data_IF_228707295470
#
_entry.id   IF_228707295470
#
_cell.length_a   1.000
_cell.length_b   1.000
_cell.length_c   1.000
_cell.angle_alpha   90.00
_cell.angle_beta   90.00
_cell.angle_gamma   90.00
#
_symmetry.space_group_name_H-M   'P 1'
#
loop_
_entity.id
_entity.type
_entity.pdbx_description
1 polymer ?
#
# COMPACT_ATOMS: atom_id res chain seq x y z
N UNK A 1 39.10 -6.75 -20.10
CA UNK A 1 38.37 -6.59 -18.60
C UNK A 1 38.68 -7.56 -17.39
N UNK A 2 39.40 -7.72 -16.20
CA UNK A 2 39.72 -8.71 -15.62
C UNK A 2 38.36 -9.63 -15.02
N UNK A 3 38.38 -10.72 -14.92
CA UNK A 3 37.22 -11.82 -14.40
C UNK A 3 36.75 -10.98 -13.40
N UNK A 4 37.47 -10.84 -12.03
CA UNK A 4 37.67 -10.67 -10.99
C UNK A 4 37.18 -8.89 -10.69
N UNK A 5 37.29 -7.96 -11.39
CA UNK A 5 36.45 -6.65 -11.70
C UNK A 5 35.13 -6.55 -12.26
N UNK A 6 34.76 -7.89 -13.33
CA UNK A 6 33.70 -7.50 -13.52
C UNK A 6 32.41 -8.82 -12.77
N UNK A 7 33.06 -9.43 -11.65
CA UNK A 7 32.70 -10.22 -10.95
C UNK A 7 32.03 -9.05 -9.31
N UNK A 8 33.10 -8.01 -9.00
CA UNK A 8 32.75 -6.73 -7.92
C UNK A 8 31.43 -6.43 -8.52
N UNK A 9 31.62 -5.94 -10.10
CA UNK A 9 30.74 -4.70 -10.30
C UNK A 9 28.90 -5.59 -10.41
N UNK A 10 29.15 -6.79 -10.25
CA UNK A 10 27.76 -7.74 -10.39
C UNK A 10 27.59 -7.51 -8.98
N UNK A 11 28.32 -7.89 -7.46
CA UNK A 11 28.14 -7.90 -6.68
C UNK A 11 27.66 -6.33 -6.26
N UNK A 12 28.10 -5.35 -6.74
CA UNK A 12 27.93 -4.22 -6.28
C UNK A 12 26.30 -3.82 -6.83
N UNK A 13 26.01 -3.86 -8.38
CA UNK A 13 25.13 -3.66 -8.77
C UNK A 13 23.99 -4.42 -7.91
N UNK A 14 24.54 -5.93 -7.35
CA UNK A 14 23.35 -6.93 -6.59
C UNK A 14 22.73 -5.71 -5.37
N UNK A 15 23.53 -5.53 -5.03
CA UNK A 15 23.74 -4.39 -3.58
C UNK A 15 22.77 -3.23 -3.44
N UNK A 16 22.96 -2.52 -4.67
CA UNK A 16 22.60 -1.38 -4.91
C UNK A 16 20.79 -1.61 -4.92
N UNK A 17 20.76 -3.04 -5.72
CA UNK A 17 19.18 -2.55 -6.66
C UNK A 17 18.47 -3.19 -5.19
N UNK A 18 18.95 -4.22 -4.40
CA UNK A 18 18.38 -4.64 -2.84
C UNK A 18 18.66 -3.37 -2.07
N UNK A 19 19.13 -2.78 -2.36
CA UNK A 19 19.12 -1.26 -1.14
C UNK A 19 18.33 -0.37 -1.19
N UNK A 20 17.21 -0.25 -2.57
CA UNK A 20 16.75 0.73 -3.28
C UNK A 20 15.72 -0.11 -3.29
N UNK A 21 15.78 -1.64 -3.17
CA UNK A 21 13.99 -1.97 -3.43
C UNK A 21 13.85 -1.89 -1.83
N UNK A 22 14.75 -1.97 -0.94
CA UNK A 22 14.44 -1.67 0.76
C UNK A 22 14.29 -0.16 1.13
N UNK A 23 14.86 0.57 0.60
CA UNK A 23 14.53 1.92 0.85
C UNK A 23 12.92 2.37 -0.10
N UNK A 24 12.47 1.29 -0.98
CA UNK A 24 11.19 2.23 -1.91
C UNK A 24 10.28 1.37 -0.88
N UNK A 25 10.59 0.62 -0.32
CA UNK A 25 9.08 0.10 0.70
C UNK A 25 9.03 0.10 1.98
N UNK A 26 9.78 1.17 2.65
CA UNK A 26 10.32 1.47 3.97
C UNK A 26 9.30 2.97 3.71
N UNK A 27 9.37 3.37 2.74
CA UNK A 27 8.23 5.04 2.90
C UNK A 27 6.81 4.85 3.40
N UNK A 28 6.35 3.63 2.74
CA UNK A 28 4.63 3.60 2.77
C UNK A 28 4.39 3.44 3.61
N UNK A 29 5.31 2.62 5.21
CA UNK A 29 4.99 2.47 6.81
C UNK A 29 5.41 3.83 7.35
N UNK A 30 6.07 5.09 7.42
CA UNK A 30 6.63 5.52 7.60
C UNK A 30 6.24 7.10 7.25
N UNK A 31 5.51 7.07 5.59
CA UNK A 31 5.27 8.68 5.05
C UNK A 31 3.82 8.10 4.56
N UNK A 32 3.21 7.21 4.71
CA UNK A 32 1.99 6.93 4.19
C UNK A 32 1.10 7.76 5.16
N UNK A 33 -0.49 8.56 4.46
CA UNK A 33 -1.33 8.82 4.65
C UNK A 33 -2.64 8.28 4.34
N UNK A 34 -3.67 8.09 5.38
CA UNK A 34 -4.76 7.87 5.28
C UNK A 34 -5.63 8.69 4.56
N UNK A 35 -6.31 8.36 3.53
CA UNK A 35 -7.71 8.81 2.29
C UNK A 35 -8.85 7.63 2.82
N UNK A 36 -9.54 7.78 2.38
CA UNK A 36 -11.04 7.09 2.06
C UNK A 36 -11.37 6.45 0.79
N UNK A 37 -10.62 5.58 0.26
CA UNK A 37 -11.12 4.61 -1.06
C UNK A 37 -12.16 4.20 -1.31
N UNK A 38 -12.85 4.44 -2.23
CA UNK A 38 -13.99 3.57 -2.57
C UNK A 38 -13.66 2.42 -4.07
N UNK A 39 -14.29 1.77 -3.30
CA UNK A 39 -14.24 -0.03 -4.84
C UNK A 39 -14.85 0.27 -5.73
N UNK A 40 -14.59 0.13 -7.53
CA UNK A 40 -15.34 0.62 -8.06
C UNK A 40 -15.76 -1.08 -9.41
N UNK A 41 -14.74 -1.73 -8.91
CA UNK A 41 -14.47 -2.92 -9.50
C UNK A 41 -13.61 -4.35 -8.97
N UNK A 42 -14.41 -5.38 -8.71
CA UNK A 42 -13.36 -6.56 -8.73
C UNK A 42 -12.92 -7.33 -9.82
N UNK A 43 -11.94 -7.67 -9.96
CA UNK A 43 -11.24 -8.59 -10.52
C UNK A 43 -11.37 -9.84 -10.01
N UNK A 44 -11.57 -10.96 -10.45
CA UNK A 44 -11.44 -12.03 -9.95
C UNK A 44 -10.26 -12.63 -10.80
N UNK A 45 -9.62 -13.47 -10.02
CA UNK A 45 -8.19 -13.90 -11.14
C UNK A 45 -8.24 -15.65 -10.02
N UNK A 46 -7.35 -16.36 -10.69
CA UNK A 46 -6.76 -18.01 -10.10
C UNK A 46 -5.86 -17.46 -9.17
N UNK A 47 -6.23 -16.99 -7.86
CA UNK A 47 -5.06 -16.86 -6.91
C UNK A 47 -5.86 -15.99 -6.17
N UNK A 48 -5.22 -14.51 -6.68
CA UNK A 48 -5.69 -13.17 -6.01
C UNK A 48 -7.13 -11.99 -6.83
N UNK A 49 -7.69 -11.72 -5.84
CA UNK A 49 -8.31 -10.73 -6.80
C UNK A 49 -8.16 -9.63 -6.25
N UNK A 50 -7.94 -8.57 -7.19
CA UNK A 50 -7.42 -7.23 -8.02
C UNK A 50 -8.60 -6.44 -7.49
N UNK A 51 -8.59 -5.28 -6.97
CA UNK A 51 -9.59 -4.15 -6.95
C UNK A 51 -9.23 -3.21 -7.33
N UNK A 52 -9.82 -2.40 -8.17
CA UNK A 52 -9.59 -1.08 -8.55
C UNK A 52 -10.42 -0.33 -7.61
N UNK A 53 -9.97 0.66 -7.57
CA UNK A 53 -10.37 1.40 -6.23
C UNK A 53 -10.05 3.44 -7.17
N UNK A 54 -11.29 3.89 -6.01
CA UNK A 54 -10.54 5.68 -6.35
C UNK A 54 -10.37 6.21 -5.26
N UNK A 55 -9.89 6.87 -4.99
CA UNK A 55 -9.58 7.68 -3.91
C UNK A 55 -9.44 9.29 -3.92
N UNK A 56 -9.93 10.27 -3.28
CA UNK A 56 -9.64 11.58 -3.81
C UNK A 56 -8.32 12.45 -2.36
N UNK A 57 -7.55 12.77 -2.94
CA UNK A 57 -6.28 13.42 -2.17
C UNK A 57 -5.93 14.78 -2.56
N UNK A 58 -5.81 15.43 -1.72
CA UNK A 58 -5.05 17.30 -2.25
C UNK A 58 -6.06 17.86 -3.16
N UNK A 59 -7.43 17.58 -3.18
CA UNK A 59 -8.11 17.91 -4.59
C UNK A 59 -8.43 17.36 -6.10
N UNK A 60 -7.37 15.96 -5.67
CA UNK A 60 -7.10 15.55 -7.05
C UNK A 60 -7.90 13.98 -6.94
N UNK A 61 -8.74 13.34 -7.86
CA UNK A 61 -9.46 12.61 -7.84
C UNK A 61 -7.86 11.41 -8.39
N UNK A 62 -7.81 10.23 -7.81
CA UNK A 62 -6.67 8.47 -8.30
C UNK A 62 -7.55 7.65 -8.71
N UNK A 63 -7.29 7.06 -10.08
CA UNK A 63 -7.95 5.35 -9.90
C UNK A 63 -6.43 4.37 -9.55
N UNK A 64 -6.90 3.71 -8.88
CA UNK A 64 -5.92 2.49 -8.63
C UNK A 64 -6.11 1.27 -8.54
N UNK A 65 -5.43 0.42 -8.19
CA UNK A 65 -5.49 -1.31 -8.17
C UNK A 65 -4.30 -1.69 -7.62
N UNK A 66 -5.01 -2.63 -6.13
CA UNK A 66 -4.13 -3.53 -5.62
C UNK A 66 -4.46 -5.01 -5.60
N UNK A 67 -3.61 -5.64 -5.27
CA UNK A 67 -4.29 -7.16 -5.03
C UNK A 67 -5.09 -7.27 -3.29
N UNK A 68 -5.60 -8.48 -3.32
CA UNK A 68 -6.22 -8.53 -1.43
C UNK A 68 -6.58 -10.18 -2.17
N UNK A 69 -6.85 -10.63 -1.09
CA UNK A 69 -7.34 -11.63 -0.58
C UNK A 69 -8.49 -11.67 -0.09
N UNK A 70 -8.86 -11.00 -0.17
CA UNK A 70 -10.41 -10.71 0.60
C UNK A 70 -11.65 -9.89 -0.47
N UNK A 71 -12.59 -10.03 -0.82
CA UNK A 71 -13.34 -9.51 -2.02
C UNK A 71 -13.64 -8.26 -1.13
N UNK A 72 -12.95 -7.11 -1.50
CA UNK A 72 -13.75 -5.57 -1.27
C UNK A 72 -15.08 -5.96 -1.99
N UNK A 73 -16.26 -5.23 -1.28
CA UNK A 73 -17.35 -4.80 -1.77
C UNK A 73 -17.62 -4.29 -3.09
N UNK A 74 -17.90 -3.53 -3.90
CA UNK A 74 -18.31 -3.33 -4.93
C UNK A 74 -19.33 -1.95 -4.33
N UNK A 75 -18.90 -0.57 -4.73
CA UNK A 75 -19.84 0.60 -3.72
C UNK A 75 -19.16 1.00 -2.38
N UNK A 76 -18.68 0.33 -1.64
CA UNK A 76 -18.40 0.45 -0.39
C UNK A 76 -17.21 1.45 -0.45
N UNK A 77 -16.51 1.80 1.18
CA UNK A 77 -15.71 2.77 1.35
C UNK A 77 -14.61 2.01 1.98
N UNK A 78 -13.63 2.14 2.04
CA UNK A 78 -12.56 1.64 2.78
C UNK A 78 -12.04 2.74 2.86
N UNK A 79 -10.49 2.14 4.23
CA UNK A 79 -9.68 3.42 4.91
C UNK A 79 -8.71 2.56 3.61
N UNK A 80 -7.53 3.89 3.04
CA UNK A 80 -6.42 3.35 2.10
C UNK A 80 -5.64 4.67 2.40
N UNK A 81 -4.37 3.43 2.71
CA UNK A 81 -2.85 4.36 2.71
C UNK A 81 -2.31 4.78 1.45
N UNK A 82 -1.84 6.20 1.47
CA UNK A 82 -1.50 6.62 0.16
C UNK A 82 0.36 7.04 0.09
N UNK A 83 1.26 6.76 -0.60
CA UNK A 83 2.05 7.82 -0.08
C UNK A 83 2.11 9.00 -0.79
N UNK A 84 2.36 10.13 -0.29
CA UNK A 84 2.34 11.44 -0.23
C UNK A 84 3.56 11.75 -1.11
N UNK A 85 4.83 10.97 -1.19
CA UNK A 85 5.50 11.31 -2.72
C UNK A 85 5.48 10.58 -3.80
N UNK A 86 4.68 9.59 -3.99
CA UNK A 86 3.91 8.53 -4.64
C UNK A 86 2.64 7.85 -4.89
N UNK A 87 1.55 8.35 -5.42
CA UNK A 87 0.21 8.24 -5.41
C UNK A 87 -0.08 6.99 -6.10
N UNK A 88 0.71 6.38 -7.05
CA UNK A 88 0.88 5.40 -7.62
C UNK A 88 1.01 4.25 -6.17
N UNK A 89 2.18 4.74 -5.54
CA UNK A 89 1.84 3.27 -3.92
C UNK A 89 0.46 3.95 -3.23
N UNK A 90 -0.29 2.83 -3.35
CA UNK A 90 -1.23 2.99 -2.63
C UNK A 90 -1.78 1.97 -2.55
N UNK A 91 -2.54 1.59 -0.93
CA UNK A 91 -2.81 -0.10 -0.82
C UNK A 91 -4.58 0.18 -0.25
N UNK A 92 -5.44 -0.06 -0.56
CA UNK A 92 -6.83 -0.28 -0.14
C UNK A 92 -6.93 -0.94 0.85
N UNK A 93 -7.17 -0.90 2.51
CA UNK A 93 -7.21 -1.48 3.67
C UNK A 93 -8.86 -2.10 3.78
N UNK A 94 -9.15 -3.31 2.59
CA UNK A 94 -10.10 -4.07 2.85
C UNK A 94 -10.62 -4.76 4.44
N UNK A 95 -9.88 -4.90 5.19
CA UNK A 95 -10.71 -5.37 6.66
C UNK A 95 -10.61 -3.93 7.26
N UNK A 96 -10.46 -2.88 6.67
CA UNK A 96 -11.18 -1.78 7.41
C UNK A 96 -12.08 -0.74 6.58
N UNK A 97 -13.61 -1.15 6.54
CA UNK A 97 -14.48 -0.60 6.03
C UNK A 97 -14.22 0.58 6.72
N UNK A 98 -14.75 1.72 6.33
CA UNK A 98 -15.64 3.38 6.35
C UNK A 98 -16.47 2.98 7.12
N UNK A 99 -16.95 3.69 8.03
CA UNK A 99 -18.11 3.83 8.80
C UNK A 99 -18.90 5.16 8.48
N UNK A 100 -20.19 5.12 8.37
CA UNK A 100 -21.13 5.98 7.51
C UNK A 100 -20.58 7.46 8.57
N UNK A 101 -20.50 7.49 9.77
CA UNK A 101 -20.29 9.07 10.34
C UNK A 101 -19.01 9.41 9.86
N UNK A 102 -17.85 9.01 8.98
CA UNK A 102 -16.99 9.43 8.19
C UNK A 102 -17.37 9.69 6.57
N UNK A 103 -17.83 11.09 6.10
CA UNK A 103 -17.85 11.21 4.82
C UNK A 103 -16.43 11.59 4.45
N UNK A 104 -15.87 12.29 4.84
CA UNK A 104 -14.72 13.20 3.83
C UNK A 104 -13.54 12.58 4.75
N UNK A 105 -12.39 12.56 3.88
CA UNK A 105 -11.21 13.04 4.04
C UNK A 105 -10.82 14.13 4.13
N UNK A 106 -9.78 14.51 5.72
CA UNK A 106 -9.16 15.46 5.76
C UNK A 106 -8.54 15.95 4.03
N UNK A 107 -7.74 16.97 3.92
CA UNK A 107 -7.60 17.46 2.95
C UNK A 107 -5.94 16.74 2.09
N UNK A 108 -5.18 17.13 3.78
CA UNK A 108 -3.76 16.27 3.65
C UNK A 108 -3.87 14.74 4.56
N UNK A 109 -5.22 14.09 4.09
CA UNK A 109 -5.25 13.02 4.85
C UNK A 109 -5.73 12.88 6.37
N UNK A 110 -5.25 11.72 7.11
CA UNK A 110 -5.02 11.21 8.27
C UNK A 110 -3.80 10.89 8.27
N UNK A 111 -2.59 11.08 9.72
CA UNK A 111 -1.50 10.44 9.44
C UNK A 111 -1.76 9.50 10.50
N UNK A 112 -2.86 9.02 11.12
CA UNK A 112 -3.29 7.69 12.10
C UNK A 112 -4.46 7.59 11.45
N UNK A 113 -5.39 6.30 11.27
CA UNK A 113 -6.55 5.66 10.66
C UNK A 113 -7.22 6.36 11.78
N UNK A 114 -8.26 7.14 11.88
CA UNK A 114 -8.97 7.95 13.18
C UNK A 114 -9.88 6.98 13.56
N UNK A 115 -9.96 5.78 14.23
CA UNK A 115 -10.61 4.22 14.09
C UNK A 115 -9.51 3.56 15.11
N UNK A 116 -9.59 3.42 16.47
CA UNK A 116 -8.93 2.92 17.41
C UNK A 116 -8.01 1.48 16.91
N UNK A 117 -9.84 0.33 16.77
CA UNK A 117 -9.50 -1.05 16.50
C UNK A 117 -8.41 -1.30 15.13
N UNK A 118 -8.85 -0.31 14.15
CA UNK A 118 -8.36 -0.42 13.04
C UNK A 118 -6.64 -0.26 13.05
N UNK A 119 -6.36 0.62 13.83
CA UNK A 119 -4.51 0.86 14.36
C UNK A 119 -4.28 -0.59 14.39
N UNK A 120 -4.35 -1.60 15.27
CA UNK A 120 -3.91 -2.75 15.37
C UNK A 120 -3.79 -3.59 13.99
N UNK A 121 -4.83 -3.50 13.42
CA UNK A 121 -4.34 -4.60 11.98
C UNK A 121 -4.17 -3.65 11.21
N UNK A 122 -3.37 -2.38 11.46
CA UNK A 122 -2.74 -1.72 10.10
C UNK A 122 -1.20 -2.35 10.94
N UNK A 123 -1.13 -2.13 12.35
CA UNK A 123 0.47 -2.43 12.54
C UNK A 123 0.74 -4.28 12.27
N UNK A 124 -0.16 -5.31 12.29
CA UNK A 124 -0.33 -6.26 11.82
C UNK A 124 -0.08 -6.90 10.56
N UNK A 125 -0.25 -6.00 9.54
CA UNK A 125 -0.48 -6.27 8.05
C UNK A 125 0.91 -5.78 7.95
N UNK A 126 1.36 -4.59 8.55
CA UNK A 126 2.83 -4.27 8.47
C UNK A 126 3.84 -5.38 8.75
N UNK A 127 4.06 -5.80 10.03
CA UNK A 127 4.27 -6.55 10.45
C UNK A 127 4.08 -8.02 9.82
N UNK A 128 3.44 -8.59 9.42
CA UNK A 128 3.63 -9.75 8.64
C UNK A 128 3.85 -9.68 7.14
N UNK A 129 3.46 -8.16 6.62
CA UNK A 129 4.06 -8.12 5.32
C UNK A 129 5.79 -8.00 5.13
N UNK A 130 6.25 -7.45 6.59
CA UNK A 130 7.79 -7.67 7.06
C UNK A 130 8.45 -8.84 7.64
N UNK A 131 7.86 -9.97 7.86
CA UNK A 131 7.58 -11.37 8.31
C UNK A 131 8.38 -12.17 6.45
N UNK A 132 6.99 -12.01 6.11
CA UNK A 132 7.07 -13.03 4.86
C UNK A 132 7.87 -12.87 3.94
N UNK A 133 8.93 -11.84 4.21
CA UNK A 133 10.11 -11.63 3.20
C UNK A 133 11.66 -12.05 3.74
N UNK A 134 11.49 -13.11 5.20
CA UNK A 134 12.94 -13.26 5.67
C UNK A 134 12.67 -14.89 6.07
N UNK A 135 11.59 -15.38 5.43
CA UNK A 135 11.65 -16.95 5.62
C UNK A 135 11.65 -17.42 3.65
N UNK A 136 12.89 -16.61 3.02
CA UNK A 136 14.35 -17.18 2.23
C UNK A 136 15.41 -17.35 2.76
#
# INVERSE_FOLDING_TARGET
MNRKKQFIIVILIIVLVSLFAYYDKSNLKRGGVFVIGKVVKNTHGKGYDGLYFKFNYKNNEYNEWCFTRSEGIVGKSYFCIVDDNNLKKSILLVDCPVPDSITKSPYNGWKKIPIPDYQLILDNYFKSNTERFFDF
#
